data_IF_282622322878
#
_entry.id   IF_282622322878
#
_cell.length_a   1.000
_cell.length_b   1.000
_cell.length_c   1.000
_cell.angle_alpha   90.00
_cell.angle_beta   90.00
_cell.angle_gamma   90.00
#
_symmetry.space_group_name_H-M   'P 1'
#
loop_
_entity.id
_entity.type
_entity.pdbx_description
1 polymer ?
#
# COMPACT_ATOMS: atom_id res chain seq x y z
N UNK A 1 20.44 6.61 -31.93
CA UNK A 1 21.04 5.75 -30.60
C UNK A 1 19.59 5.47 -29.78
N UNK A 2 18.68 3.89 -30.22
CA UNK A 2 18.30 3.87 -29.58
C UNK A 2 18.22 3.16 -28.38
N UNK A 3 18.16 4.15 -27.07
CA UNK A 3 18.92 3.18 -25.75
C UNK A 3 18.10 2.21 -25.42
N UNK A 4 18.99 0.80 -25.41
CA UNK A 4 18.17 0.01 -25.06
C UNK A 4 17.21 0.02 -23.33
N UNK A 5 16.20 -0.21 -23.57
CA UNK A 5 15.35 0.01 -22.61
C UNK A 5 15.57 -1.15 -21.71
N UNK A 6 15.95 -0.44 -20.02
CA UNK A 6 16.12 -2.11 -19.21
C UNK A 6 15.24 -3.00 -19.21
N UNK A 7 15.41 -4.48 -18.72
CA UNK A 7 14.10 -4.93 -18.53
C UNK A 7 13.24 -4.86 -17.88
N UNK A 8 13.44 -4.23 -16.35
CA UNK A 8 12.14 -3.74 -15.73
C UNK A 8 11.76 -2.40 -16.48
N UNK A 9 11.98 -1.64 -17.25
CA UNK A 9 11.66 -0.61 -17.98
C UNK A 9 10.36 -1.43 -19.08
N UNK A 10 11.17 -2.23 -19.54
CA UNK A 10 9.79 -3.17 -20.56
C UNK A 10 8.85 -3.56 -19.26
N UNK A 11 8.89 -4.80 -18.58
CA UNK A 11 8.24 -5.25 -17.79
C UNK A 11 6.95 -4.15 -17.46
N UNK A 12 7.35 -2.76 -16.66
CA UNK A 12 6.58 -1.84 -16.02
C UNK A 12 5.32 -1.50 -17.75
N UNK A 13 6.30 -1.30 -18.44
CA UNK A 13 5.39 -1.11 -19.93
C UNK A 13 4.52 -2.00 -20.26
N UNK A 14 4.47 -3.14 -20.12
CA UNK A 14 3.72 -4.59 -19.99
C UNK A 14 2.62 -4.06 -19.06
N UNK A 15 3.54 -4.16 -18.28
CA UNK A 15 2.08 -3.68 -16.76
C UNK A 15 1.37 -2.70 -16.95
N UNK A 16 1.49 -1.70 -17.51
CA UNK A 16 0.86 -0.32 -17.76
C UNK A 16 0.10 -0.70 -18.36
N UNK A 17 0.64 -1.11 -20.03
CA UNK A 17 -0.83 -1.64 -21.41
C UNK A 17 -1.16 -2.86 -20.70
N UNK A 18 -1.44 -3.08 -19.43
CA UNK A 18 -2.49 -4.32 -19.17
C UNK A 18 -2.23 -5.72 -19.96
N UNK A 19 -1.08 -5.69 -20.54
CA UNK A 19 -0.30 -6.87 -21.35
C UNK A 19 0.12 -7.52 -19.82
N UNK A 20 -0.45 -8.72 -18.97
CA UNK A 20 -0.30 -8.67 -17.95
C UNK A 20 0.88 -10.06 -17.76
N UNK A 21 0.20 -11.03 -18.93
CA UNK A 21 0.90 -12.03 -19.39
C UNK A 21 2.46 -12.04 -19.47
N UNK A 22 2.58 -11.12 -20.60
CA UNK A 22 4.12 -10.63 -20.83
C UNK A 22 4.87 -10.12 -19.53
N UNK A 23 4.32 -8.93 -18.95
CA UNK A 23 4.45 -8.65 -17.23
C UNK A 23 4.77 -9.81 -16.62
N UNK A 24 4.31 -10.48 -16.87
CA UNK A 24 4.73 -11.71 -15.67
C UNK A 24 5.86 -12.34 -15.88
N UNK A 25 5.62 -12.99 -17.36
CA UNK A 25 6.74 -13.60 -17.80
C UNK A 25 8.22 -12.34 -17.78
N UNK A 26 8.29 -11.52 -18.02
CA UNK A 26 9.80 -10.08 -17.84
C UNK A 26 9.75 -10.36 -16.41
N UNK A 27 8.91 -10.12 -15.32
CA UNK A 27 9.27 -10.38 -13.74
C UNK A 27 9.81 -11.57 -13.41
N UNK A 28 9.52 -12.38 -13.52
CA UNK A 28 9.70 -13.66 -13.18
C UNK A 28 11.58 -13.65 -13.51
N UNK A 29 11.53 -13.75 -15.24
CA UNK A 29 13.06 -13.68 -15.27
C UNK A 29 14.02 -12.47 -14.84
N UNK A 30 13.48 -11.42 -14.84
CA UNK A 30 14.19 -10.91 -13.99
C UNK A 30 15.22 -11.25 -12.50
N UNK A 31 13.92 -11.98 -11.53
CA UNK A 31 13.83 -12.45 -10.19
C UNK A 31 14.76 -13.51 -10.40
N UNK A 32 14.59 -14.47 -11.51
CA UNK A 32 15.18 -15.81 -11.78
C UNK A 32 16.89 -15.37 -11.88
N UNK A 33 17.04 -13.72 -12.79
CA UNK A 33 18.48 -14.34 -13.34
C UNK A 33 19.17 -13.25 -12.75
N UNK A 34 18.72 -12.35 -11.96
CA UNK A 34 19.17 -11.07 -10.89
C UNK A 34 19.13 -11.34 -9.86
N UNK A 35 18.76 -11.98 -8.90
CA UNK A 35 17.66 -12.08 -7.76
C UNK A 35 18.31 -11.28 -6.30
N UNK A 36 19.71 -10.56 -6.81
CA UNK A 36 20.01 -9.79 -5.60
C UNK A 36 20.18 -8.09 -5.88
N UNK A 37 19.68 -8.04 -6.72
CA UNK A 37 19.84 -6.45 -7.67
C UNK A 37 18.67 -5.62 -7.40
N UNK A 38 19.27 -4.08 -6.95
CA UNK A 38 17.49 -3.56 -6.87
C UNK A 38 16.66 -3.76 -7.88
N UNK A 39 16.65 -4.23 -9.55
CA UNK A 39 16.38 -4.31 -10.34
C UNK A 39 15.07 -5.18 -9.86
N UNK A 40 15.59 -6.49 -9.66
CA UNK A 40 15.50 -7.78 -8.87
C UNK A 40 14.19 -7.69 -8.29
N UNK A 41 14.61 -7.08 -6.88
CA UNK A 41 13.57 -6.50 -6.04
C UNK A 41 13.06 -5.58 -6.14
N UNK A 42 12.91 -4.45 -7.24
CA UNK A 42 11.54 -3.93 -8.10
C UNK A 42 10.52 -4.83 -8.59
N UNK A 43 11.53 -5.84 -9.41
CA UNK A 43 10.34 -6.70 -10.14
C UNK A 43 9.96 -7.62 -9.18
N UNK A 44 10.28 -8.01 -7.84
CA UNK A 44 9.61 -9.04 -7.14
C UNK A 44 8.12 -7.85 -6.45
N UNK A 45 8.81 -6.86 -5.84
CA UNK A 45 7.64 -5.93 -5.69
C UNK A 45 6.41 -6.05 -6.53
N UNK A 46 6.78 -6.19 -7.84
CA UNK A 46 5.94 -5.18 -9.17
C UNK A 46 4.95 -6.81 -9.37
N UNK A 47 5.75 -7.79 -9.11
CA UNK A 47 5.44 -9.30 -9.18
C UNK A 47 4.04 -9.95 -8.01
N UNK A 48 4.62 -9.36 -6.87
CA UNK A 48 4.05 -9.50 -5.32
C UNK A 48 2.60 -8.86 -5.98
N UNK A 49 2.40 -7.23 -6.43
CA UNK A 49 1.11 -6.20 -6.59
C UNK A 49 0.01 -7.24 -7.52
N UNK A 50 1.01 -7.97 -8.95
CA UNK A 50 0.10 -8.53 -9.25
C UNK A 50 -0.75 -9.21 -9.08
N UNK A 51 0.00 -10.34 -8.44
CA UNK A 51 -0.62 -11.88 -7.83
C UNK A 51 -1.36 -10.85 -6.60
N UNK A 52 -1.15 -9.96 -6.19
CA UNK A 52 -2.30 -9.40 -5.21
C UNK A 52 -3.36 -8.80 -5.36
N UNK A 53 -3.43 -8.30 -7.08
CA UNK A 53 -4.30 -7.40 -7.46
C UNK A 53 -5.12 -8.37 -8.87
N UNK A 54 -4.86 -9.72 -8.55
CA UNK A 54 -4.99 -11.11 -9.51
C UNK A 54 -4.45 -10.83 -10.81
N UNK A 55 -3.92 -9.96 -11.13
CA UNK A 55 -3.70 -9.55 -12.60
C UNK A 55 -2.91 -10.80 -13.78
N UNK A 56 -2.38 -11.76 -12.58
CA UNK A 56 -1.51 -12.69 -12.75
C UNK A 56 -2.07 -14.41 -13.41
N UNK A 57 -3.30 -14.33 -12.19
CA UNK A 57 -3.83 -15.66 -12.14
C UNK A 57 -5.87 -15.03 -12.68
N UNK A 58 -6.31 -16.74 -12.46
CA UNK A 58 -8.12 -15.89 -12.74
C UNK A 58 -8.02 -15.72 -11.39
N UNK A 59 -7.90 -14.38 -10.85
CA UNK A 59 -8.48 -14.16 -9.54
C UNK A 59 -6.58 -13.79 -8.55
N UNK A 60 -7.08 -13.26 -7.02
CA UNK A 60 -5.69 -13.38 -6.65
C UNK A 60 -5.14 -14.23 -5.35
N UNK A 61 -3.99 -14.11 -5.94
CA UNK A 61 -2.76 -15.08 -5.50
C UNK A 61 -2.15 -14.67 -4.16
N UNK A 62 -2.90 -14.64 -3.06
CA UNK A 62 -2.18 -14.39 -2.23
C UNK A 62 -1.14 -14.69 -1.01
N UNK A 63 -1.21 -15.86 -1.32
CA UNK A 63 -0.04 -16.76 -0.65
C UNK A 63 1.39 -16.25 -1.80
N UNK A 64 1.27 -16.26 -2.77
CA UNK A 64 2.75 -15.96 -3.65
C UNK A 64 3.10 -14.07 -3.35
N UNK A 65 1.99 -13.97 -3.37
CA UNK A 65 2.11 -12.30 -2.99
C UNK A 65 2.76 -11.63 -1.94
N UNK A 66 2.30 -12.78 -1.00
CA UNK A 66 3.38 -12.44 0.44
C UNK A 66 4.82 -12.98 0.77
N UNK A 67 4.55 -13.96 0.24
CA UNK A 67 6.22 -14.79 0.10
C UNK A 67 7.30 -13.63 -0.83
N UNK A 68 6.78 -13.06 -1.83
CA UNK A 68 7.06 -11.70 -2.58
C UNK A 68 7.55 -10.28 -1.54
N UNK A 69 6.64 -10.32 -0.81
CA UNK A 69 6.79 -8.99 0.08
C UNK A 69 7.34 -9.07 0.96
N UNK A 70 7.34 -10.70 1.55
CA UNK A 70 7.96 -10.95 3.05
C UNK A 70 9.44 -11.31 2.50
N UNK A 71 9.65 -11.67 1.45
CA UNK A 71 11.08 -11.76 1.01
C UNK A 71 12.08 -10.26 0.98
N UNK A 72 11.09 -9.09 0.93
CA UNK A 72 11.45 -7.68 0.62
C UNK A 72 11.56 -6.94 1.81
N UNK A 73 10.70 -7.07 2.99
CA UNK A 73 10.41 -6.48 4.11
C UNK A 73 12.17 -6.01 4.71
N UNK A 74 13.04 -6.72 4.78
CA UNK A 74 14.42 -6.53 5.70
C UNK A 74 15.36 -5.39 4.64
N UNK A 75 14.41 -4.86 3.31
CA UNK A 75 14.91 -3.86 2.87
C UNK A 75 14.94 -2.59 3.38
N UNK A 76 16.31 -1.58 2.84
CA UNK A 76 16.03 -0.28 4.07
C UNK A 76 15.05 0.43 2.84
N UNK A 77 14.92 1.33 3.96
CA UNK A 77 13.86 2.76 3.21
C UNK A 77 12.69 2.57 2.81
N UNK A 78 12.35 2.90 1.32
CA UNK A 78 11.05 2.90 0.80
C UNK A 78 10.84 1.58 0.36
N UNK A 79 11.72 0.78 -0.14
CA UNK A 79 11.41 -0.67 -0.69
C UNK A 79 10.52 -1.23 0.48
N UNK A 80 11.76 -1.84 1.52
CA UNK A 80 11.25 -2.40 3.30
C UNK A 80 9.81 -1.93 3.92
N UNK A 81 9.49 -0.51 3.50
CA UNK A 81 8.21 0.29 3.92
C UNK A 81 7.10 -0.50 3.33
N UNK A 82 7.32 -0.39 2.12
CA UNK A 82 6.21 -0.67 1.09
C UNK A 82 5.98 -2.18 1.21
N UNK A 83 7.02 -2.93 0.98
CA UNK A 83 6.53 -4.39 1.20
C UNK A 83 6.09 -4.96 2.57
N UNK A 84 6.62 -4.66 3.60
CA UNK A 84 5.49 -4.62 4.92
C UNK A 84 3.98 -4.46 4.57
N UNK A 85 4.03 -3.20 4.06
CA UNK A 85 2.75 -2.91 4.20
C UNK A 85 1.74 -3.46 3.37
N UNK A 86 2.58 -4.13 2.05
CA UNK A 86 2.00 -5.18 1.09
C UNK A 86 2.04 -6.53 1.90
N UNK A 87 2.74 -6.85 2.90
CA UNK A 87 2.73 -8.30 3.94
C UNK A 87 1.32 -7.70 5.10
N UNK A 88 1.16 -6.78 5.22
CA UNK A 88 -0.05 -6.19 6.28
C UNK A 88 -1.19 -6.56 5.65
N UNK A 89 -1.64 -5.53 4.13
CA UNK A 89 -2.50 -5.54 3.21
C UNK A 89 -3.13 -7.57 3.08
N UNK A 90 -2.51 -8.20 2.70
CA UNK A 90 -2.22 -9.28 1.97
C UNK A 90 -2.65 -10.17 3.78
N UNK A 91 -2.33 -10.07 4.72
CA UNK A 91 -2.97 -10.50 6.25
C UNK A 91 -4.07 -10.10 6.04
N UNK A 92 -4.49 -8.87 6.01
CA UNK A 92 -5.85 -8.05 6.47
C UNK A 92 -7.09 -9.09 5.22
N UNK A 93 -6.40 -9.15 3.69
CA UNK A 93 -7.43 -10.03 3.30
C UNK A 93 -7.14 -11.55 3.56
N UNK A 94 -6.45 -12.23 3.97
CA UNK A 94 -6.28 -14.06 4.15
C UNK A 94 -7.20 -13.70 5.69
N UNK A 95 -7.26 -13.20 6.55
CA UNK A 95 -7.76 -13.02 7.53
C UNK A 95 -7.66 -11.51 8.56
N UNK A 96 -8.40 -10.66 8.90
CA UNK A 96 -8.18 -9.35 9.37
C UNK A 96 -8.10 -9.35 11.30
N UNK A 97 -8.96 -10.62 11.64
CA UNK A 97 -8.80 -10.66 13.23
C UNK A 97 -7.95 -11.53 13.31
N UNK A 98 -7.44 -12.88 12.63
CA UNK A 98 -7.01 -13.93 12.80
C UNK A 98 -5.63 -13.70 12.97
N UNK A 99 -5.09 -12.35 12.03
CA UNK A 99 -4.00 -12.12 11.83
C UNK A 99 -3.48 -10.42 12.36
N UNK A 100 -4.35 -10.31 13.25
CA UNK A 100 -4.37 -8.44 13.81
C UNK A 100 -3.17 -7.97 14.53
N UNK A 101 -2.50 -9.07 15.19
CA UNK A 101 -1.26 -8.47 15.63
C UNK A 101 -0.27 -8.50 14.78
N UNK A 102 0.02 -9.53 13.92
CA UNK A 102 1.23 -9.21 12.77
C UNK A 102 0.62 -8.22 11.76
N UNK A 103 -0.33 -7.82 11.46
CA UNK A 103 -1.38 -6.53 10.92
C UNK A 103 -0.03 -5.12 11.09
N UNK A 104 -0.64 -5.14 12.71
CA UNK A 104 -0.15 -3.91 13.24
C UNK A 104 1.37 -3.64 13.34
N UNK A 105 2.16 -5.24 13.70
CA UNK A 105 3.54 -5.34 13.49
C UNK A 105 4.27 -4.56 12.59
N UNK A 106 3.84 -5.15 11.73
CA UNK A 106 3.96 -4.87 9.86
C UNK A 106 3.90 -3.33 9.61
N UNK A 107 2.66 -2.75 10.08
CA UNK A 107 2.45 -1.79 9.89
C UNK A 107 3.28 -0.53 10.87
N UNK A 108 3.95 -0.61 12.12
CA UNK A 108 4.41 0.08 12.45
C UNK A 108 5.57 -0.22 12.10
N UNK A 109 6.39 -1.38 11.68
CA UNK A 109 7.54 -1.54 11.25
C UNK A 109 7.53 -0.72 9.75
N UNK A 110 6.61 -0.58 9.25
CA UNK A 110 6.58 0.40 8.09
C UNK A 110 6.34 1.98 8.45
N UNK A 111 6.06 2.36 9.29
CA UNK A 111 5.98 3.80 9.50
C UNK A 111 7.04 4.02 9.90
N UNK A 112 7.58 3.39 10.80
CA UNK A 112 8.82 3.46 11.58
C UNK A 112 10.13 4.09 10.65
N UNK A 113 10.17 2.99 9.84
CA UNK A 113 11.01 3.08 8.48
C UNK A 113 11.25 4.12 7.54
N UNK A 114 9.65 4.51 6.91
CA UNK A 114 9.49 5.58 6.14
C UNK A 114 8.22 6.58 6.05
N UNK A 115 7.71 6.88 7.32
CA UNK A 115 6.40 7.41 7.69
C UNK A 115 5.19 7.17 6.74
N UNK A 116 5.11 5.41 6.17
CA UNK A 116 4.58 5.47 5.07
C UNK A 116 2.45 5.55 5.35
N UNK A 117 2.24 6.41 4.46
CA UNK A 117 1.02 7.15 5.11
C UNK A 117 -0.26 6.22 4.81
N UNK A 118 0.44 4.68 3.69
CA UNK A 118 -0.66 3.59 3.59
C UNK A 118 -0.67 2.56 4.74
N UNK A 119 0.51 2.33 5.39
CA UNK A 119 0.61 1.78 6.89
C UNK A 119 -0.34 2.25 7.34
N UNK A 120 -0.01 3.61 7.85
CA UNK A 120 -0.96 4.02 8.84
C UNK A 120 -2.55 4.22 8.19
N UNK A 121 -3.09 4.81 7.02
CA UNK A 121 -4.33 4.18 6.74
C UNK A 121 -4.70 2.72 7.35
N UNK A 122 -3.97 1.51 6.86
CA UNK A 122 -4.45 0.63 7.38
C UNK A 122 -4.40 0.55 8.88
N UNK A 123 -3.24 0.54 9.93
CA UNK A 123 -3.50 0.67 11.42
C UNK A 123 -4.88 1.86 11.29
N UNK A 124 -5.10 2.68 11.12
CA UNK A 124 -6.23 3.49 10.98
C UNK A 124 -8.10 2.16 11.18
N UNK A 125 -7.41 1.67 10.17
CA UNK A 125 -8.71 0.72 9.34
C UNK A 125 -8.73 -0.57 10.28
N UNK A 126 -7.64 -1.32 10.58
CA UNK A 126 -7.79 -1.83 11.69
C UNK A 126 -8.39 -1.53 12.74
N UNK A 127 -7.74 -0.57 14.17
CA UNK A 127 -8.09 0.11 14.85
C UNK A 127 -10.01 0.68 14.97
N UNK A 128 -10.68 0.56 14.05
CA UNK A 128 -11.77 0.82 13.75
C UNK A 128 -12.59 -0.18 13.47
N UNK A 129 -11.91 -1.11 12.48
CA UNK A 129 -13.38 -2.11 12.27
C UNK A 129 -12.82 -3.53 13.39
N UNK A 130 -11.70 -3.76 13.49
CA UNK A 130 -11.15 -4.80 14.42
C UNK A 130 -10.65 -4.79 15.65
N UNK A 131 -10.77 -3.89 16.21
CA UNK A 131 -10.10 -3.71 17.13
C UNK A 131 -11.32 -2.91 18.10
N UNK A 132 -11.67 -2.13 17.39
CA UNK A 132 -12.95 -0.72 17.50
C UNK A 132 -12.03 -0.19 19.04
N UNK A 133 -11.25 0.61 18.28
CA UNK A 133 -10.70 1.74 19.35
C UNK A 133 -10.93 2.90 17.79
N UNK A 134 -11.96 3.94 18.22
CA UNK A 134 -12.06 4.64 17.62
C UNK A 134 -11.31 6.12 17.78
N UNK A 135 -10.52 6.12 18.49
CA UNK A 135 -9.34 6.96 19.26
C UNK A 135 -8.27 6.75 18.70
N UNK A 136 -7.52 5.68 18.53
CA UNK A 136 -6.52 5.23 17.58
C UNK A 136 -6.76 5.65 16.36
N UNK A 137 -7.71 4.79 15.79
CA UNK A 137 -8.22 5.14 14.81
C UNK A 137 -7.79 6.46 14.01
N UNK A 138 -8.87 7.34 14.68
CA UNK A 138 -8.86 8.65 14.44
C UNK A 138 -6.83 9.29 14.27
N UNK A 139 -6.31 8.96 15.57
CA UNK A 139 -4.78 9.80 15.33
C UNK A 139 -3.92 8.86 14.00
N UNK A 140 -4.70 7.83 13.45
CA UNK A 140 -3.68 6.77 12.41
C UNK A 140 -4.18 7.82 10.85
N UNK A 141 -5.26 8.18 11.01
CA UNK A 141 -5.93 8.55 9.99
C UNK A 141 -5.60 9.73 9.58
N UNK A 142 -5.57 11.09 11.04
CA UNK A 142 -5.01 12.25 10.79
C UNK A 142 -3.03 12.06 10.60
N UNK A 143 -2.52 11.24 11.20
CA UNK A 143 -1.42 10.69 10.92
C UNK A 143 -1.21 10.75 9.33
N UNK A 144 -1.90 10.12 8.33
CA UNK A 144 -2.03 9.46 7.41
C UNK A 144 -1.88 11.02 6.23
N UNK A 145 -3.25 11.60 6.64
CA UNK A 145 -3.39 12.92 6.38
C UNK A 145 -2.24 13.84 6.28
N UNK A 146 -1.26 14.06 7.26
CA UNK A 146 -0.27 14.62 7.14
C UNK A 146 1.00 14.63 6.69
N UNK A 147 0.74 12.79 6.08
CA UNK A 147 2.09 12.32 5.34
C UNK A 147 1.37 12.51 4.00
N UNK A 148 0.58 13.49 3.82
CA UNK A 148 0.68 13.58 2.22
C UNK A 148 -1.11 12.56 1.68
N UNK A 149 -1.70 11.82 2.14
CA UNK A 149 -2.81 11.22 2.27
C UNK A 149 -3.78 11.62 1.84
N UNK A 150 -4.92 12.54 1.35
CA UNK A 150 -6.20 13.00 1.85
C UNK A 150 -7.33 12.33 2.07
N UNK A 151 -7.23 10.69 1.99
CA UNK A 151 -7.99 9.85 2.39
C UNK A 151 -7.75 9.37 3.79
N UNK A 152 -6.74 10.00 4.71
CA UNK A 152 -6.69 9.64 6.15
C UNK A 152 -7.62 10.56 6.20
N UNK A 153 -7.72 12.38 6.10
CA UNK A 153 -8.77 13.11 6.85
C UNK A 153 -10.15 12.56 6.03
N UNK A 154 -10.67 11.82 5.20
CA UNK A 154 -12.09 11.28 4.62
C UNK A 154 -12.40 10.18 5.54
N UNK A 155 -11.28 8.97 6.29
CA UNK A 155 -11.75 8.11 7.00
C UNK A 155 -11.54 8.78 8.23
N UNK A 156 -10.95 9.47 8.83
CA UNK A 156 -11.24 10.53 10.48
C UNK A 156 -12.80 11.25 10.28
N UNK A 157 -13.51 11.71 8.72
CA UNK A 157 -14.66 12.37 8.81
C UNK A 157 -15.41 11.41 8.95
N UNK A 158 -15.40 9.54 8.16
CA UNK A 158 -16.47 8.75 8.54
C UNK A 158 -16.41 8.02 10.15
N UNK A 159 -15.47 8.23 10.93
CA UNK A 159 -15.35 7.79 12.75
C UNK A 159 -16.12 8.91 13.38
N UNK A 160 -15.94 10.45 12.98
CA UNK A 160 -16.84 11.21 13.71
C UNK A 160 -18.10 11.14 13.10
N UNK A 161 -18.73 10.54 11.93
CA UNK A 161 -19.74 10.63 11.76
C UNK A 161 -20.44 9.39 12.79
N UNK A 162 -19.78 8.32 12.25
CA UNK A 162 -20.44 7.19 13.33
C UNK A 162 -20.18 7.61 14.90
N UNK A 163 -19.63 8.43 15.39
CA UNK A 163 -19.69 8.78 17.09
C UNK A 163 -20.59 10.13 16.99
N UNK A 164 -21.40 10.56 16.07
CA UNK A 164 -22.36 11.77 15.65
C UNK A 164 -21.58 13.44 16.27
N UNK A 165 -20.55 13.16 15.67
CA UNK A 165 -19.87 14.59 15.70
C UNK A 165 -19.88 15.00 14.59
N UNK A 166 -21.28 15.14 14.17
CA UNK A 166 -21.41 15.87 12.36
C UNK A 166 -20.57 17.44 12.32
N UNK A 167 -20.48 18.08 13.22
CA UNK A 167 -19.83 19.77 12.96
C UNK A 167 -18.32 19.01 12.50
N UNK A 168 -17.74 18.23 13.17
CA UNK A 168 -16.44 18.17 13.00
C UNK A 168 -15.97 17.24 12.00
N UNK A 169 -16.80 16.26 11.67
CA UNK A 169 -17.30 15.15 10.18
C UNK A 169 -17.17 16.10 8.78
N UNK A 170 -18.13 17.53 9.53
CA UNK A 170 -18.16 18.55 7.81
C UNK A 170 -17.28 19.22 7.75
N UNK A 171 -16.56 19.76 8.92
CA UNK A 171 -15.36 20.19 8.82
C UNK A 171 -13.93 20.03 8.23
N UNK A 172 -14.02 18.49 8.61
CA UNK A 172 -13.06 17.29 7.88
C UNK A 172 -13.41 17.10 6.30
N UNK A 173 -14.40 17.36 5.94
CA UNK A 173 -14.57 16.98 4.32
C UNK A 173 -14.58 18.40 3.98
N UNK A 174 -15.02 19.31 4.49
CA UNK A 174 -14.36 20.85 3.36
C UNK A 174 -13.43 20.63 3.80
N UNK A 175 -11.91 20.45 4.86
CA UNK A 175 -10.70 20.57 4.73
C UNK A 175 -10.31 19.67 3.30
N UNK A 176 -10.66 18.12 3.27
CA UNK A 176 -10.34 17.66 2.15
C UNK A 176 -10.24 18.04 0.71
N UNK A 177 -11.53 18.54 0.79
CA UNK A 177 -11.86 19.53 -0.82
C UNK A 177 -11.32 20.06 -0.96
N UNK A 178 -11.14 21.59 0.07
CA UNK A 178 -9.67 22.30 -0.31
C UNK A 178 -8.63 21.93 -0.64
N UNK A 179 -7.71 20.88 0.42
CA UNK A 179 -6.36 20.42 0.44
C UNK A 179 -6.23 19.25 -0.42
N UNK A 180 -7.19 18.84 -0.92
CA UNK A 180 -6.90 17.63 -1.92
C UNK A 180 -6.29 17.63 -3.45
N UNK A 181 -6.73 19.14 -3.68
CA UNK A 181 -6.21 19.24 -5.20
C UNK A 181 -4.32 19.79 -4.76
N UNK A 182 -4.09 20.47 -4.06
CA UNK A 182 -2.64 20.93 -3.70
C UNK A 182 -1.58 19.60 -3.46
N UNK A 183 -2.68 18.49 -2.97
CA UNK A 183 -1.90 17.19 -2.12
C UNK A 183 -1.70 16.16 -3.37
N UNK A 184 -2.39 16.47 -4.07
CA UNK A 184 -2.64 15.49 -5.58
C UNK A 184 -1.14 16.54 -6.66
N UNK A 185 -1.51 17.38 -6.70
CA UNK A 185 -0.30 18.30 -7.44
C UNK A 185 1.16 17.80 -6.73
N UNK A 186 1.29 17.88 -5.07
CA UNK A 186 2.51 17.46 -4.33
C UNK A 186 2.79 16.25 -4.25
N UNK A 187 1.96 14.84 -4.38
CA UNK A 187 2.20 13.86 -4.11
C UNK A 187 1.86 12.98 -5.28
N UNK A 188 0.59 13.52 -6.56
CA UNK A 188 0.30 12.50 -7.22
C UNK A 188 -1.14 11.69 -6.34
N UNK A 189 -1.80 11.53 -7.64
CA UNK A 189 -3.13 10.45 -6.76
C UNK A 189 -2.83 8.94 -6.57
N UNK A 190 -3.00 8.43 -5.21
CA UNK A 190 -3.18 7.79 -4.54
C UNK A 190 -4.00 7.24 -3.92
N UNK A 191 -3.78 5.60 -4.20
CA UNK A 191 -5.38 4.90 -3.39
C UNK A 191 -4.99 4.47 -1.90
N UNK A 192 -6.41 4.82 -0.96
CA UNK A 192 -5.84 4.78 0.49
C UNK A 192 -4.69 3.56 0.73
N UNK A 193 -4.99 2.55 0.08
CA UNK A 193 -4.30 1.47 0.50
C UNK A 193 -3.07 0.48 -0.29
N UNK A 194 -3.49 1.26 -1.84
CA UNK A 194 -2.48 1.15 -2.98
C UNK A 194 -1.80 1.47 -3.12
#
# INVERSE_FOLDING_TARGET
MNAKKSPISLAKCAYASKDFDRAKILLDRIVSETPGTMEAKAARYLRARGYEDGNFTCGTNLDEAYEDYVSLSESKGILGSLAMTGCARVLYSKGARENVREILDRCHEAQSLHSNPKAMMLLGLVHEEIIHDSASAKKWYLMAYKAGLPWGLRYYAGVQLKEKKYIRAFLAHVLVFVTSPILVLIYGIRSPFK
#
